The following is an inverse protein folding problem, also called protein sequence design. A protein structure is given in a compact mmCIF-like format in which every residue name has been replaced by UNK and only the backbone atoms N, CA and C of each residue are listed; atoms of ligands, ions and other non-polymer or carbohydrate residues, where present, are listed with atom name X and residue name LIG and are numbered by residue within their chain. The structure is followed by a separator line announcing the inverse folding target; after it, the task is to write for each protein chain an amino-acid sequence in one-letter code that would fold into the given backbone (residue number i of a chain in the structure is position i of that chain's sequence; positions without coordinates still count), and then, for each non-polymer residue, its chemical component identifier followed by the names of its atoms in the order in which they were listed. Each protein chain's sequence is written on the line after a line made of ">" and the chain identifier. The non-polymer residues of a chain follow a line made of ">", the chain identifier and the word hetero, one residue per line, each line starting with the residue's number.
data_IF_610279734734
#
_entry.id   IF_610279734734
#
_cell.length_a   1.000
_cell.length_b   1.000
_cell.length_c   1.000
_cell.angle_alpha   90.00
_cell.angle_beta   90.00
_cell.angle_gamma   90.00
#
_symmetry.space_group_name_H-M   'P 1'
#
loop_
_entity.id
_entity.type
_entity.pdbx_description
1 polymer ?
#
# COMPACT_ATOMS: atom_id res chain seq x y z
N UNK A 1 -5.37 -24.44 -3.95
CA UNK A 1 -5.22 -22.86 -4.31
C UNK A 1 -5.16 -21.98 -2.95
N UNK A 2 -4.04 -21.41 -2.78
CA UNK A 2 -3.75 -20.75 -1.74
C UNK A 2 -4.65 -20.05 -1.13
N UNK A 3 -5.33 -20.38 0.18
CA UNK A 3 -5.84 -19.28 0.39
C UNK A 3 -5.68 -17.91 1.09
N UNK A 4 -6.05 -16.69 0.71
CA UNK A 4 -5.42 -15.24 1.44
C UNK A 4 -5.72 -15.61 3.08
N UNK A 5 -4.37 -15.57 4.02
CA UNK A 5 -4.33 -15.58 5.20
C UNK A 5 -5.33 -14.60 6.18
N UNK A 6 -4.10 -13.15 5.73
CA UNK A 6 -4.37 -11.78 6.47
C UNK A 6 -4.61 -10.89 5.57
N UNK A 7 -5.54 -10.10 6.05
CA UNK A 7 -6.03 -9.09 4.92
C UNK A 7 -5.60 -7.86 6.07
N UNK A 8 -4.97 -6.71 6.01
CA UNK A 8 -4.98 -5.80 6.53
C UNK A 8 -5.03 -3.95 5.38
N UNK A 9 -6.25 -3.47 6.44
CA UNK A 9 -6.48 -2.28 5.73
C UNK A 9 -5.56 -1.44 6.12
N UNK A 10 -5.08 -0.90 5.44
CA UNK A 10 -3.96 0.60 5.17
C UNK A 10 -4.43 1.77 5.23
N UNK A 11 -5.42 1.83 4.03
CA UNK A 11 -6.54 3.04 4.05
C UNK A 11 -8.25 2.61 3.69
N UNK A 12 -9.00 3.14 4.40
CA UNK A 12 -10.19 2.98 4.90
C UNK A 12 -11.07 4.32 4.13
N UNK A 13 -11.32 4.07 3.03
CA UNK A 13 -12.16 5.22 2.24
C UNK A 13 -11.69 6.57 2.42
N UNK A 14 -9.83 6.47 2.43
CA UNK A 14 -9.09 7.77 2.19
C UNK A 14 -9.61 8.82 0.57
N UNK A 15 -10.21 10.07 1.36
CA UNK A 15 -10.59 11.27 -0.04
C UNK A 15 -10.04 12.39 -0.21
N UNK A 16 -8.65 12.34 0.52
CA UNK A 16 -7.56 13.59 0.67
C UNK A 16 -5.62 12.91 0.63
N UNK A 17 -5.24 13.74 0.43
CA UNK A 17 -3.85 13.61 0.35
C UNK A 17 -3.43 13.48 1.71
N UNK A 18 -2.42 13.08 2.66
CA UNK A 18 -2.07 12.92 3.76
C UNK A 18 -0.40 12.49 3.88
N UNK A 19 0.22 13.36 4.65
CA UNK A 19 1.67 13.37 4.62
C UNK A 19 2.58 11.99 5.11
N UNK A 20 3.84 12.24 5.20
CA UNK A 20 4.36 11.35 5.65
C UNK A 20 4.29 11.07 6.78
N UNK A 21 4.45 10.27 7.47
CA UNK A 21 4.05 9.85 8.92
C UNK A 21 5.11 10.06 9.84
N UNK A 22 4.99 10.97 11.17
CA UNK A 22 5.96 11.53 12.06
C UNK A 22 5.99 11.13 13.32
N UNK A 23 4.85 10.14 13.71
CA UNK A 23 4.75 9.73 14.99
C UNK A 23 5.12 8.05 14.46
N UNK A 24 5.56 7.17 15.56
CA UNK A 24 5.82 5.98 15.64
C UNK A 24 3.96 5.04 15.74
N UNK A 25 3.59 5.44 16.27
CA UNK A 25 1.85 4.87 16.71
C UNK A 25 0.97 4.97 15.27
N UNK A 26 1.45 5.62 13.70
CA UNK A 26 1.05 5.46 12.79
C UNK A 26 0.99 4.15 12.23
N UNK A 27 0.34 4.50 11.25
CA UNK A 27 0.63 2.92 10.22
C UNK A 27 -0.24 1.93 10.61
N UNK A 28 -0.29 0.46 10.40
CA UNK A 28 -0.78 -0.62 11.07
C UNK A 28 0.30 -1.60 11.38
N UNK A 29 0.25 -2.00 12.56
CA UNK A 29 1.53 -3.01 13.14
C UNK A 29 1.33 -4.03 11.77
N UNK A 30 2.52 -5.04 11.45
CA UNK A 30 2.90 -6.02 11.00
C UNK A 30 2.44 -7.46 11.62
N UNK A 31 2.51 -7.44 12.89
CA UNK A 31 2.57 -8.42 13.81
C UNK A 31 1.25 -9.20 13.57
N UNK A 32 -0.02 -8.64 12.86
CA UNK A 32 -1.21 -8.79 12.77
C UNK A 32 -1.39 -9.99 11.65
N UNK A 33 -0.38 -9.65 10.72
CA UNK A 33 -0.13 -10.38 9.63
C UNK A 33 1.13 -11.58 9.85
N UNK A 34 1.64 -11.86 10.83
CA UNK A 34 2.51 -12.54 10.81
C UNK A 34 3.61 -12.07 10.36
N UNK A 35 4.21 -10.96 10.71
CA UNK A 35 5.54 -10.17 10.28
C UNK A 35 6.22 -11.20 9.06
N UNK A 36 5.39 -11.19 7.65
CA UNK A 36 5.54 -11.42 6.10
C UNK A 36 7.26 -11.04 5.75
N UNK A 37 7.90 -11.91 4.88
CA UNK A 37 8.70 -11.11 3.94
C UNK A 37 8.11 -10.07 3.12
N UNK A 38 6.87 -10.51 2.28
CA UNK A 38 6.34 -9.99 1.29
C UNK A 38 5.22 -9.86 1.65
N UNK A 39 4.41 -8.90 1.30
CA UNK A 39 3.22 -8.63 1.35
C UNK A 39 2.42 -8.30 -0.47
N UNK A 40 1.45 -8.96 -0.96
CA UNK A 40 0.56 -7.96 -1.72
C UNK A 40 0.23 -6.97 -1.62
N UNK A 41 0.33 -5.48 -2.22
CA UNK A 41 -0.87 -4.55 -2.49
C UNK A 41 -1.61 -4.24 -2.79
N UNK A 42 -2.45 -4.01 -2.44
CA UNK A 42 -3.90 -4.10 -3.39
C UNK A 42 -4.43 -2.46 -3.70
N UNK A 43 -4.82 -2.01 -4.08
CA UNK A 43 -5.45 -0.31 -4.07
C UNK A 43 -6.73 -0.75 -5.28
N UNK A 44 -8.06 -0.18 -4.40
CA UNK A 44 -9.16 -0.38 -5.03
C UNK A 44 -10.03 1.03 -4.84
N UNK A 45 -10.44 1.64 -5.60
CA UNK A 45 -12.02 2.22 -5.52
C UNK A 45 -12.86 2.09 -6.55
N UNK A 46 -14.18 1.70 -6.20
CA UNK A 46 -15.24 1.91 -7.19
C UNK A 46 -16.09 3.16 -7.23
N UNK A 47 -15.53 3.90 -6.50
CA UNK A 47 -16.06 5.29 -6.15
C UNK A 47 -15.28 6.54 -7.55
N UNK A 48 -15.37 5.76 -8.62
CA UNK A 48 -14.11 6.81 -9.59
C UNK A 48 -15.00 7.04 -10.50
N UNK A 49 -14.60 8.21 -10.92
CA UNK A 49 -15.61 9.34 -12.03
C UNK A 49 -15.18 9.77 -13.46
N UNK A 50 -14.39 8.42 -14.15
CA UNK A 50 -13.80 8.54 -15.64
C UNK A 50 -12.84 9.44 -15.62
N UNK A 51 -12.53 10.20 -14.44
CA UNK A 51 -10.75 10.70 -14.76
C UNK A 51 -9.88 10.80 -13.47
N UNK A 52 -10.66 9.45 -11.94
CA UNK A 52 -10.34 9.63 -10.96
C UNK A 52 -8.35 8.72 -11.32
N UNK A 53 -7.25 9.51 -10.57
CA UNK A 53 -6.21 9.07 -10.14
C UNK A 53 -5.56 8.80 -8.71
N UNK A 54 -4.86 8.37 -8.63
CA UNK A 54 -4.08 8.12 -6.99
C UNK A 54 -2.50 7.59 -7.02
N UNK A 55 -2.02 8.46 -6.64
CA UNK A 55 -0.78 8.23 -6.38
C UNK A 55 0.05 8.19 -4.74
N UNK A 56 0.09 6.61 -4.65
CA UNK A 56 0.63 6.33 -3.02
C UNK A 56 1.67 5.70 -2.92
N UNK A 57 2.32 6.52 -1.68
CA UNK A 57 3.75 6.13 -0.92
C UNK A 57 4.02 5.19 0.03
N UNK A 58 4.40 3.82 -0.19
CA UNK A 58 4.30 3.27 1.05
C UNK A 58 5.45 3.39 2.27
N UNK A 59 5.31 3.01 3.47
CA UNK A 59 5.91 3.27 4.31
C UNK A 59 6.34 2.28 5.30
N UNK A 60 7.77 2.31 5.72
CA UNK A 60 8.16 0.86 7.33
C UNK A 60 8.48 1.63 8.28
N UNK A 61 8.07 1.74 9.17
CA UNK A 61 8.29 1.69 10.37
C UNK A 61 9.50 1.07 11.03
N UNK A 62 11.03 0.97 11.47
CA UNK A 62 12.11 0.20 11.81
C UNK A 62 12.20 0.43 12.87
N UNK A 63 11.88 -0.23 13.98
CA UNK A 63 11.71 -0.78 15.31
C UNK A 63 13.08 -0.53 15.91
N UNK A 64 14.67 -0.76 15.26
CA UNK A 64 15.85 -0.47 16.09
C UNK A 64 16.32 0.96 15.56
N UNK A 65 15.98 1.72 14.39
CA UNK A 65 16.04 3.38 14.51
C UNK A 65 15.05 4.30 14.73
N UNK A 66 13.82 3.47 15.35
CA UNK A 66 12.71 4.47 15.33
C UNK A 66 12.63 5.56 14.09
N UNK A 67 12.61 5.07 13.29
CA UNK A 67 12.31 6.46 11.97
C UNK A 67 11.81 5.61 10.76
N UNK A 68 10.66 5.93 10.17
CA UNK A 68 10.07 5.50 9.13
C UNK A 68 11.12 5.76 7.93
N UNK A 69 10.98 4.55 7.01
CA UNK A 69 11.50 4.50 5.59
C UNK A 69 10.93 4.40 4.41
N UNK A 70 10.46 5.08 3.76
CA UNK A 70 9.99 4.59 1.97
C UNK A 70 10.04 3.37 1.52
N UNK A 71 9.08 2.65 1.36
CA UNK A 71 9.72 1.29 0.41
C UNK A 71 9.40 0.96 -0.51
N UNK A 72 10.34 0.47 -1.23
CA UNK A 72 10.19 0.56 -2.67
C UNK A 72 11.48 0.78 -3.61
N UNK A 73 11.06 0.97 -5.34
CA UNK A 73 12.32 0.71 -5.52
C UNK A 73 12.23 1.77 -6.45
N UNK A 74 12.88 2.47 -6.17
CA UNK A 74 13.34 4.18 -6.90
C UNK A 74 14.45 4.84 -6.15
N UNK A 75 15.37 5.73 -7.28
CA UNK A 75 16.56 6.29 -6.84
C UNK A 75 16.55 7.37 -6.66
N UNK A 76 15.26 8.31 -6.82
CA UNK A 76 15.12 9.82 -5.80
C UNK A 76 13.88 9.45 -5.40
N UNK A 77 13.97 10.66 -4.00
CA UNK A 77 13.04 10.89 -3.60
C UNK A 77 11.88 11.59 -3.59
N UNK A 78 11.61 11.89 -5.01
CA UNK A 78 10.12 12.02 -5.72
C UNK A 78 9.41 10.55 -5.81
N UNK A 79 10.30 9.88 -6.19
CA UNK A 79 9.40 8.57 -6.46
C UNK A 79 9.78 6.96 -5.62
N UNK A 80 11.20 7.21 -4.43
CA UNK A 80 10.84 6.21 -3.77
C UNK A 80 9.83 6.02 -2.81
N UNK A 81 9.49 4.39 -3.03
CA UNK A 81 8.23 4.46 -2.00
C UNK A 81 7.19 4.75 -2.99
N UNK A 82 6.98 4.94 -4.09
CA UNK A 82 5.79 5.21 -4.95
C UNK A 82 5.39 3.92 -5.44
N UNK A 83 4.56 3.55 -5.22
CA UNK A 83 3.94 2.10 -6.04
C UNK A 83 3.71 2.23 -7.28
N UNK A 84 3.24 1.17 -8.24
CA UNK A 84 3.27 1.30 -9.71
C UNK A 84 4.56 2.12 -10.57
N UNK A 85 5.53 2.10 -9.88
CA UNK A 85 7.02 2.32 -10.62
C UNK A 85 7.04 4.32 -10.59
N UNK A 86 6.27 4.54 -9.82
CA UNK A 86 5.99 5.84 -9.79
C UNK A 86 5.25 6.83 -10.32
N UNK A 87 3.96 5.91 -11.52
CA UNK A 87 3.25 6.88 -12.44
C UNK A 87 2.16 6.50 -11.42
N UNK A 88 1.38 7.46 -11.55
CA UNK A 88 -0.56 7.66 -10.75
C UNK A 88 -1.16 6.18 -11.71
N UNK A 89 -1.84 5.91 -10.33
CA UNK A 89 -2.68 4.74 -10.71
C UNK A 89 -4.53 4.81 -11.00
N UNK A 90 -4.18 5.57 -12.31
CA UNK A 90 -5.46 5.63 -13.16
C UNK A 90 -6.73 4.93 -12.82
N UNK A 91 -8.13 5.07 -13.21
CA UNK A 91 -9.45 4.05 -13.42
C UNK A 91 -8.63 3.16 -14.88
N UNK A 92 -9.01 2.11 -14.86
CA UNK A 92 -9.67 1.09 -15.47
C UNK A 92 -10.43 1.53 -16.49
N UNK A 93 -10.56 1.03 -17.46
CA UNK A 93 -12.14 1.58 -18.50
C UNK A 93 -12.85 0.44 -17.77
N UNK A 94 -13.08 -0.09 -16.68
CA UNK A 94 -14.38 -0.91 -16.14
C UNK A 94 -14.94 -0.07 -14.92
N UNK A 95 -16.72 0.67 -15.25
CA UNK A 95 -17.06 1.27 -14.38
C UNK A 95 -16.13 2.02 -13.54
N UNK A 96 -15.35 3.11 -14.25
CA UNK A 96 -14.51 3.88 -13.46
C UNK A 96 -13.64 3.48 -11.91
N UNK A 97 -13.06 2.50 -12.30
CA UNK A 97 -12.79 1.51 -11.25
C UNK A 97 -11.23 2.09 -10.86
N UNK A 98 -10.29 2.33 -10.12
CA UNK A 98 -8.89 2.05 -9.82
C UNK A 98 -8.95 0.88 -9.24
N UNK A 99 -8.08 -0.38 -9.90
CA UNK A 99 -7.79 -1.59 -9.42
C UNK A 99 -6.54 -1.46 -9.52
N UNK A 100 -5.20 -1.59 -8.63
CA UNK A 100 -4.00 -2.30 -8.90
C UNK A 100 -3.55 -3.08 -7.68
N UNK A 101 -2.46 -4.04 -8.00
CA UNK A 101 -1.98 -4.81 -7.46
C UNK A 101 -0.58 -4.94 -7.71
N UNK A 102 1.16 -4.82 -6.54
CA UNK A 102 1.94 -4.94 -6.49
C UNK A 102 3.00 -5.61 -5.39
N UNK A 103 3.74 -6.22 -5.69
CA UNK A 103 4.34 -7.16 -4.79
C UNK A 103 5.52 -6.29 -4.04
N UNK A 104 5.36 -6.13 -2.64
CA UNK A 104 5.99 -5.40 -1.80
C UNK A 104 6.66 -6.45 -0.97
N UNK A 105 8.28 -6.02 -1.16
CA UNK A 105 8.98 -6.78 -0.17
C UNK A 105 10.05 -6.11 0.79
N UNK A 106 11.32 -7.46 1.57
CA UNK A 106 11.66 -6.80 2.81
C UNK A 106 10.96 -6.35 3.60
N UNK A 107 9.75 -6.44 3.96
CA UNK A 107 8.55 -6.51 4.71
C UNK A 107 8.83 -6.95 6.50
N UNK A 108 9.58 -7.76 6.27
CA UNK A 108 10.06 -8.43 7.68
C UNK A 108 10.81 -7.70 8.42
N UNK A 109 11.51 -6.48 7.87
CA UNK A 109 12.89 -5.77 8.33
C UNK A 109 12.14 -4.48 9.29
N UNK A 110 10.38 -4.29 9.03
CA UNK A 110 9.67 -3.03 9.56
C UNK A 110 8.54 -3.63 10.59
N UNK A 111 8.44 -2.92 11.56
CA UNK A 111 6.76 -3.51 12.45
C UNK A 111 5.61 -2.61 11.99
N UNK A 112 5.75 -1.82 11.36
CA UNK A 112 4.43 -1.35 10.40
C UNK A 112 4.17 -0.69 9.30
N UNK A 113 3.35 -0.64 9.00
CA UNK A 113 3.21 -0.50 7.07
C UNK A 113 2.30 1.48 7.51
N UNK A 114 2.71 2.27 6.77
CA UNK A 114 1.74 3.15 6.46
C UNK A 114 1.27 3.31 5.24
N UNK A 115 0.26 3.97 4.47
CA UNK A 115 0.47 4.27 3.25
C UNK A 115 -0.21 5.66 3.06
N UNK A 116 0.71 6.86 2.28
CA UNK A 116 0.70 8.09 2.34
C UNK A 116 0.09 7.83 0.90
N UNK A 117 -1.25 9.05 0.90
CA UNK A 117 -2.00 9.47 -0.55
C UNK A 117 -1.07 11.08 -0.57
N UNK A 118 -0.25 10.73 -1.57
CA UNK A 118 0.50 11.68 -2.11
C UNK A 118 0.36 12.83 -3.37
N UNK A 119 -0.86 12.32 -4.09
CA UNK A 119 -1.78 12.85 -4.93
C UNK A 119 -2.94 12.17 -5.10
N UNK A 120 -4.38 12.80 -5.34
CA UNK A 120 -5.15 12.19 -5.79
C UNK A 120 -5.82 12.83 -6.72
N UNK A 121 -6.60 13.32 -7.23
CA UNK A 121 -7.42 13.57 -9.09
C UNK A 121 -8.73 13.28 -8.66
N UNK A 122 -9.79 13.98 -9.44
CA UNK A 122 -10.69 12.92 -10.12
C UNK A 122 -12.01 13.86 -9.11
N UNK A 123 -13.46 13.92 -9.35
CA UNK A 123 -14.42 14.01 -8.62
C UNK A 123 -14.95 13.37 -7.56
N UNK A 124 -15.07 12.16 -7.41
CA UNK A 124 -14.91 11.29 -6.79
C UNK A 124 -13.96 10.83 -6.46
N UNK A 125 -13.24 10.78 -4.98
CA UNK A 125 -11.88 10.61 -4.21
C UNK A 125 -11.50 9.40 -3.73
N UNK A 126 -12.46 8.44 -3.00
CA UNK A 126 -12.97 7.62 -2.52
C UNK A 126 -11.79 6.55 -2.57
N UNK A 127 -10.39 6.13 -1.89
CA UNK A 127 -9.44 4.87 -2.04
C UNK A 127 -9.59 3.97 -1.10
N UNK A 128 -9.50 2.95 -1.23
CA UNK A 128 -9.67 1.76 -0.31
C UNK A 128 -8.05 1.24 -0.41
N UNK A 129 -7.07 0.99 0.28
CA UNK A 129 -5.64 0.46 0.12
C UNK A 129 -5.66 -1.34 1.17
N UNK A 130 -5.31 -1.83 0.73
CA UNK A 130 -5.05 -3.28 1.75
C UNK A 130 -3.55 -3.96 1.70
N UNK A 131 -3.03 -4.42 2.19
CA UNK A 131 -1.79 -5.67 2.10
C UNK A 131 -2.25 -6.85 2.54
N UNK A 132 -2.00 -7.86 1.92
CA UNK A 132 -2.37 -8.92 1.82
C UNK A 132 -1.54 -10.19 1.92
N UNK A 133 -1.47 -10.94 2.56
CA UNK A 133 -0.45 -12.75 2.41
C UNK A 133 -1.39 -13.55 1.68
N UNK A 134 -0.90 -14.32 1.27
CA UNK A 134 -0.77 -15.94 0.75
C UNK A 134 -0.01 -16.63 2.06
N UNK A 135 -0.80 -18.05 2.24
CA UNK A 135 0.17 -19.00 3.01
C UNK A 135 0.77 -19.53 1.91
N UNK A 136 2.30 -19.79 2.26
CA UNK A 136 2.92 -20.82 0.94
C UNK A 136 2.76 -21.80 1.77
N UNK A 137 1.24 -23.05 1.67
CA UNK A 137 1.18 -24.21 1.80
C UNK A 137 2.12 -25.34 1.63
N UNK A 138 2.19 -25.32 2.56
CA UNK A 138 3.55 -26.58 2.65
C UNK A 138 3.83 -27.08 1.04
N UNK A 139 5.05 -26.96 0.48
CA UNK A 139 5.49 -27.33 -0.58
C UNK A 139 6.23 -28.08 -0.41
N UNK A 140 5.83 -29.11 0.78
CA UNK A 140 6.91 -30.42 1.11
C UNK A 140 6.14 -31.26 0.25
N UNK A 141 6.83 -31.54 -1.14
CA UNK A 141 6.40 -32.59 -1.73
C UNK A 141 8.31 -33.65 -1.41
#
# INVERSE_FOLDING_TARGET
>A
MGRIKNNLKLLNAATAVNGEPTLDTQGKPLEVMRNPDKVLVLVDSTAGSGTMSVTVRMWGFHPTTGKWYAMGVGSDSSVTGIINGGNPIGENGIADRIGHAEVLGNVRGFSRLYAEVTAITGTLTTIDMSVVTRDPGNLVT
#
